data_IF_619713760427
#
_entry.id   IF_619713760427
#
_cell.length_a   1.000
_cell.length_b   1.000
_cell.length_c   1.000
_cell.angle_alpha   90.00
_cell.angle_beta   90.00
_cell.angle_gamma   90.00
#
_symmetry.space_group_name_H-M   'P 1'
#
loop_
_entity.id
_entity.type
_entity.pdbx_description
1 polymer ?
#
# COMPACT_ATOMS: atom_id res chain seq x y z
N UNK A 1 -1.71 -40.64 -60.16
CA UNK A 1 -2.90 -39.91 -59.83
C UNK A 1 -3.72 -40.66 -57.64
N UNK A 2 -2.93 -41.59 -57.45
CA UNK A 2 -3.55 -42.13 -56.01
C UNK A 2 -2.87 -41.52 -55.03
N UNK A 3 -1.44 -41.24 -55.74
CA UNK A 3 -0.15 -40.00 -54.43
C UNK A 3 -0.90 -39.19 -54.09
N UNK A 4 -0.93 -38.02 -54.93
CA UNK A 4 -1.22 -36.82 -55.34
C UNK A 4 -2.63 -36.45 -54.18
N UNK A 5 -3.62 -37.55 -54.66
CA UNK A 5 -4.65 -37.15 -53.72
C UNK A 5 -4.60 -37.50 -52.08
N UNK A 6 -3.56 -38.43 -51.60
CA UNK A 6 -3.06 -39.03 -50.52
C UNK A 6 -2.52 -37.72 -49.71
N UNK A 7 -1.55 -36.91 -50.41
CA UNK A 7 -0.73 -35.83 -50.05
C UNK A 7 -1.99 -34.56 -50.08
N UNK A 8 -2.68 -34.29 -51.09
CA UNK A 8 -4.03 -32.97 -51.05
C UNK A 8 -4.75 -33.82 -49.71
N UNK A 9 -4.94 -34.64 -49.70
CA UNK A 9 -6.02 -35.43 -47.99
C UNK A 9 -5.19 -35.30 -46.77
N UNK A 10 -3.55 -35.20 -46.65
CA UNK A 10 -2.88 -34.97 -45.75
C UNK A 10 -2.55 -33.36 -45.04
N UNK A 11 -2.51 -33.06 -46.25
CA UNK A 11 -2.39 -31.79 -46.19
C UNK A 11 -3.55 -30.74 -45.44
N UNK A 12 -5.04 -31.42 -46.28
CA UNK A 12 -6.27 -30.84 -45.40
C UNK A 12 -6.68 -30.93 -43.84
N UNK A 13 -6.04 -32.30 -43.32
CA UNK A 13 -5.90 -32.54 -42.18
C UNK A 13 -5.05 -31.90 -41.52
N UNK A 14 -3.99 -31.45 -42.02
CA UNK A 14 -2.76 -30.50 -41.22
C UNK A 14 -3.86 -28.62 -41.20
N UNK A 15 -3.88 -28.67 -42.07
CA UNK A 15 -4.92 -27.01 -41.64
C UNK A 15 -5.78 -27.20 -40.97
N UNK A 16 -6.65 -27.83 -40.96
CA UNK A 16 -7.74 -28.07 -39.58
C UNK A 16 -7.29 -28.41 -38.89
N UNK A 17 -6.32 -28.68 -37.92
CA UNK A 17 -5.51 -28.80 -36.83
C UNK A 17 -4.87 -27.35 -36.77
N UNK A 18 -5.03 -26.85 -37.09
CA UNK A 18 -4.76 -24.98 -36.63
C UNK A 18 -5.51 -23.97 -36.28
N UNK A 19 -6.59 -24.50 -36.47
CA UNK A 19 -8.06 -23.86 -35.99
C UNK A 19 -8.29 -24.29 -34.29
N UNK A 20 -7.14 -24.36 -33.73
CA UNK A 20 -7.76 -24.42 -32.26
C UNK A 20 -7.35 -22.72 -31.51
N UNK A 21 -8.39 -22.60 -31.77
CA UNK A 21 -8.80 -21.16 -31.39
C UNK A 21 -8.97 -21.62 -29.67
N UNK A 22 -7.74 -22.07 -28.81
CA UNK A 22 -7.29 -22.15 -27.64
C UNK A 22 -7.98 -20.37 -27.14
N UNK A 23 -9.23 -20.35 -26.56
CA UNK A 23 -9.49 -19.01 -25.57
C UNK A 23 -8.36 -19.33 -24.72
N UNK A 24 -7.28 -18.65 -24.45
CA UNK A 24 -6.20 -18.15 -23.40
C UNK A 24 -6.92 -16.81 -22.33
N UNK A 25 -8.10 -16.82 -22.51
CA UNK A 25 -9.17 -15.92 -21.25
C UNK A 25 -8.67 -16.67 -19.92
N UNK A 26 -7.93 -16.27 -18.96
CA UNK A 26 -7.73 -16.55 -17.72
C UNK A 26 -9.02 -16.27 -16.80
N UNK A 27 -9.65 -17.43 -16.63
CA UNK A 27 -11.04 -17.51 -15.84
C UNK A 27 -10.49 -17.88 -14.38
N UNK A 28 -10.50 -16.58 -13.50
CA UNK A 28 -10.26 -16.86 -12.26
C UNK A 28 -11.58 -17.03 -11.38
N UNK A 29 -11.21 -18.21 -10.91
CA UNK A 29 -12.53 -18.86 -9.73
C UNK A 29 -12.32 -18.30 -8.38
N UNK A 30 -10.83 -18.28 -8.17
CA UNK A 30 -10.61 -18.74 -6.61
C UNK A 30 -9.98 -17.47 -5.87
N UNK A 31 -9.49 -16.50 -6.78
CA UNK A 31 -8.59 -15.38 -6.45
C UNK A 31 -9.37 -14.21 -6.50
N UNK A 32 -9.60 -13.35 -5.09
CA UNK A 32 -10.18 -11.87 -5.81
C UNK A 32 -9.46 -10.79 -6.72
N UNK A 33 -9.58 -10.32 -7.52
CA UNK A 33 -8.47 -9.69 -8.48
C UNK A 33 -9.53 -8.30 -8.40
N UNK A 34 -9.04 -7.24 -9.08
CA UNK A 34 -9.54 -6.29 -8.67
C UNK A 34 -10.96 -5.62 -9.10
N UNK A 35 -11.10 -6.92 -10.92
CA UNK A 35 -12.31 -6.62 -11.44
C UNK A 35 -13.30 -7.40 -10.62
N UNK A 36 -12.67 -7.85 -10.01
CA UNK A 36 -13.86 -8.69 -9.00
C UNK A 36 -14.59 -8.71 -7.33
N UNK A 37 -13.63 -7.69 -6.88
CA UNK A 37 -13.72 -7.53 -5.54
C UNK A 37 -14.73 -6.49 -4.96
N UNK A 38 -14.99 -5.34 -6.08
CA UNK A 38 -15.98 -4.36 -5.29
C UNK A 38 -17.00 -4.43 -6.34
N UNK A 39 -17.97 -5.81 -5.94
CA UNK A 39 -19.46 -6.01 -5.95
C UNK A 39 -20.39 -5.44 -5.00
N UNK A 40 -19.92 -5.12 -3.87
CA UNK A 40 -21.24 -4.12 -3.21
C UNK A 40 -20.84 -3.03 -2.10
N UNK A 41 -21.03 -2.67 -1.80
CA UNK A 41 -20.82 -1.54 -0.47
C UNK A 41 -19.75 -1.93 0.27
N UNK A 42 -19.93 -3.38 1.06
CA UNK A 42 -19.52 -3.85 1.90
C UNK A 42 -17.69 -4.23 1.45
N UNK A 43 -17.81 -4.33 0.17
CA UNK A 43 -16.34 -4.39 -0.14
C UNK A 43 -15.22 -3.31 -0.57
N UNK A 44 -15.92 -2.18 -0.40
CA UNK A 44 -15.60 -1.17 -0.35
C UNK A 44 -15.77 -0.31 0.69
N UNK A 45 -15.93 -0.69 1.94
CA UNK A 45 -15.78 -0.43 3.31
C UNK A 45 -14.71 -1.31 3.89
N UNK A 46 -14.85 -2.39 3.46
CA UNK A 46 -13.77 -3.71 3.67
C UNK A 46 -12.50 -2.95 3.37
N UNK A 47 -12.31 -2.15 1.95
CA UNK A 47 -11.14 -1.82 1.40
C UNK A 47 -10.64 -0.57 2.08
N UNK A 48 -11.20 0.25 2.80
CA UNK A 48 -11.12 1.36 3.42
C UNK A 48 -10.53 1.41 4.73
N UNK A 49 -11.44 0.35 5.56
CA UNK A 49 -10.80 -0.46 6.91
C UNK A 49 -9.70 -0.78 6.53
N UNK A 50 -9.25 -1.99 5.83
CA UNK A 50 -7.96 -2.22 5.15
C UNK A 50 -6.91 -1.24 5.28
N UNK A 51 -6.70 0.05 4.90
CA UNK A 51 -6.01 0.67 5.01
C UNK A 51 -5.38 1.09 6.33
N UNK A 52 -6.52 1.29 7.35
CA UNK A 52 -6.39 1.55 8.76
C UNK A 52 -5.95 0.43 9.49
N UNK A 53 -5.97 -0.91 9.29
CA UNK A 53 -4.72 -1.95 9.63
C UNK A 53 -3.61 -1.69 9.87
N UNK A 54 -2.78 -0.70 9.11
CA UNK A 54 -1.74 -0.63 9.87
C UNK A 54 -1.19 0.56 10.48
N UNK A 55 -2.26 1.28 11.10
CA UNK A 55 -2.26 1.96 12.03
C UNK A 55 -1.75 1.34 13.06
N UNK A 56 -1.66 -0.02 13.45
CA UNK A 56 -1.17 -0.71 14.72
C UNK A 56 0.01 -0.26 14.53
N UNK A 57 0.75 0.40 13.56
CA UNK A 57 2.67 0.50 14.25
C UNK A 57 2.73 1.77 14.84
N UNK A 58 1.34 2.53 14.35
CA UNK A 58 1.60 3.37 15.34
C UNK A 58 1.44 3.18 16.75
N UNK A 59 0.91 2.26 17.62
CA UNK A 59 0.62 1.62 18.91
C UNK A 59 2.12 0.63 19.07
N UNK A 60 1.93 0.93 20.41
CA UNK A 60 3.05 -0.17 21.23
C UNK A 60 3.81 -1.29 21.20
N UNK A 61 3.30 -2.01 19.82
CA UNK A 61 3.91 -3.01 18.73
C UNK A 61 4.97 -2.03 17.79
N UNK A 62 4.51 -1.03 17.17
CA UNK A 62 5.30 -0.69 15.82
C UNK A 62 6.26 0.32 16.49
N UNK A 63 7.37 0.08 15.29
CA UNK A 63 8.23 0.44 15.36
C UNK A 63 8.29 2.02 14.93
N UNK A 64 6.84 2.78 14.58
CA UNK A 64 6.89 4.38 14.63
C UNK A 64 6.50 4.83 16.07
N UNK A 65 5.81 4.21 17.18
CA UNK A 65 5.63 4.16 18.55
C UNK A 65 7.00 3.74 19.03
N UNK A 66 7.94 2.83 18.52
CA UNK A 66 8.97 2.53 19.29
C UNK A 66 9.79 4.05 19.32
N UNK A 67 10.01 4.54 18.07
CA UNK A 67 10.76 5.79 17.55
C UNK A 67 10.22 7.13 18.47
N UNK A 68 8.62 6.93 18.50
CA UNK A 68 7.92 8.61 19.39
C UNK A 68 8.57 8.22 20.88
N UNK A 69 8.67 7.12 21.45
CA UNK A 69 8.22 7.32 23.11
C UNK A 69 9.86 6.31 23.30
N UNK A 70 10.63 5.62 22.79
CA UNK A 70 11.96 5.58 23.19
C UNK A 70 13.13 6.60 23.24
N UNK A 71 12.77 7.77 22.30
CA UNK A 71 13.59 8.73 22.04
C UNK A 71 13.18 9.96 22.68
N UNK A 72 11.88 9.57 23.45
CA UNK A 72 11.22 10.66 24.38
C UNK A 72 11.70 10.75 25.33
N UNK A 73 12.19 12.00 26.86
CA UNK A 73 12.47 11.93 28.08
C UNK A 73 11.44 10.76 28.55
N UNK A 74 9.88 10.68 28.42
CA UNK A 74 8.62 10.19 29.22
C UNK A 74 9.43 8.59 29.17
N UNK A 75 9.84 7.68 28.59
CA UNK A 75 9.30 6.04 28.64
C UNK A 75 11.15 5.48 28.31
N UNK A 76 11.47 5.11 29.00
CA UNK A 76 12.66 3.86 28.79
C UNK A 76 12.16 2.45 28.84
N UNK A 77 12.91 1.53 28.09
CA UNK A 77 12.87 0.30 28.29
C UNK A 77 14.13 -0.24 29.01
N UNK A 78 14.43 -0.41 29.94
CA UNK A 78 15.17 -1.37 30.68
C UNK A 78 15.58 -2.43 31.06
N UNK A 79 16.47 -3.04 31.06
CA UNK A 79 17.06 -4.59 31.18
C UNK A 79 16.24 -5.13 32.64
N UNK A 80 15.18 -5.95 32.31
CA UNK A 80 15.27 -7.04 33.63
C UNK A 80 15.77 -8.33 33.47
N UNK A 81 16.75 -8.34 34.18
CA UNK A 81 17.56 -9.93 34.26
C UNK A 81 17.86 -10.38 32.90
N UNK A 82 17.55 -11.08 32.47
CA UNK A 82 18.04 -11.13 30.92
C UNK A 82 16.52 -11.10 30.34
N UNK A 83 15.47 -10.30 30.20
CA UNK A 83 15.27 -9.92 29.49
C UNK A 83 15.18 -8.05 29.25
N UNK A 84 14.50 -8.20 27.96
CA UNK A 84 14.72 -6.78 27.74
C UNK A 84 16.10 -5.79 27.46
N UNK A 85 17.16 -7.13 27.04
CA UNK A 85 18.73 -6.18 27.10
C UNK A 85 18.52 -5.84 25.11
N UNK A 86 18.21 -6.82 24.41
CA UNK A 86 17.68 -6.87 23.41
C UNK A 86 19.45 -6.48 22.64
N UNK A 87 20.06 -6.56 22.75
CA UNK A 87 21.57 -6.14 22.24
C UNK A 87 21.72 -4.39 21.92
N UNK A 88 20.83 -4.07 23.41
CA UNK A 88 20.99 -2.83 24.08
C UNK A 88 20.24 -1.80 22.69
N UNK A 89 19.53 -2.16 21.99
CA UNK A 89 18.45 -1.00 21.21
C UNK A 89 18.00 -0.45 22.04
N UNK A 90 17.22 -0.73 22.82
CA UNK A 90 16.08 0.12 23.33
C UNK A 90 16.92 1.42 23.92
N UNK A 91 17.87 1.01 24.72
CA UNK A 91 18.64 2.22 25.17
C UNK A 91 19.57 2.79 24.46
N UNK A 92 19.78 2.34 23.42
CA UNK A 92 20.64 3.34 22.33
C UNK A 92 19.66 4.07 21.56
N UNK A 93 18.23 3.90 22.02
CA UNK A 93 17.13 4.71 21.21
C UNK A 93 17.00 5.99 22.42
N UNK A 94 16.54 5.55 23.47
CA UNK A 94 16.40 6.58 24.79
C UNK A 94 18.00 7.40 25.23
N UNK A 95 18.81 6.77 24.41
CA UNK A 95 20.39 7.72 25.12
C UNK A 95 20.49 8.34 23.47
N UNK A 96 19.43 8.66 22.78
CA UNK A 96 20.37 8.88 21.36
C UNK A 96 21.47 8.59 20.62
N UNK A 97 21.47 7.44 20.98
CA UNK A 97 23.01 6.66 19.97
C UNK A 97 22.68 5.81 19.27
N UNK A 98 21.79 5.74 18.33
CA UNK A 98 21.23 4.93 17.07
C UNK A 98 22.41 5.55 16.30
N UNK A 99 22.06 4.44 15.33
CA UNK A 99 22.57 4.80 14.17
C UNK A 99 21.95 4.27 12.82
N UNK A 100 22.23 4.28 11.33
CA UNK A 100 21.47 3.86 10.42
C UNK A 100 20.79 2.25 10.24
N UNK A 101 21.69 1.60 10.82
CA UNK A 101 21.38 -0.19 10.75
C UNK A 101 20.33 -0.55 12.10
N UNK A 102 20.27 0.30 12.83
CA UNK A 102 18.90 0.21 14.10
C UNK A 102 17.81 -0.16 12.99
N UNK A 103 17.20 -1.33 13.53
CA UNK A 103 15.76 -1.93 12.84
C UNK A 103 14.82 -1.06 12.69
N UNK A 104 14.49 -0.34 14.51
CA UNK A 104 13.26 0.26 14.49
C UNK A 104 13.32 1.68 13.25
N UNK A 105 14.50 2.07 12.78
CA UNK A 105 14.47 2.90 11.57
C UNK A 105 14.05 2.56 10.36
N UNK A 106 14.76 1.87 9.72
CA UNK A 106 13.96 0.89 9.07
C UNK A 106 12.46 0.82 8.84
N UNK A 107 11.93 -0.09 10.20
CA UNK A 107 10.98 -0.48 10.35
C UNK A 107 9.75 0.36 10.33
N UNK A 108 10.32 1.74 11.06
CA UNK A 108 9.37 2.94 10.50
C UNK A 108 9.02 3.20 9.16
N UNK A 109 9.92 3.30 8.37
CA UNK A 109 10.10 3.69 6.92
C UNK A 109 9.00 3.01 6.26
N UNK A 110 9.58 1.62 6.64
CA UNK A 110 8.72 0.67 5.73
C UNK A 110 7.35 0.48 5.96
N UNK A 111 6.86 0.49 7.52
CA UNK A 111 5.35 0.29 7.48
C UNK A 111 5.01 1.64 7.54
N UNK A 112 5.46 2.79 7.15
CA UNK A 112 4.86 4.38 6.29
C UNK A 112 4.29 4.12 5.04
N UNK A 113 5.28 3.76 4.21
CA UNK A 113 5.29 3.38 2.95
C UNK A 113 4.50 2.34 2.67
N UNK A 114 4.22 1.05 3.55
CA UNK A 114 3.24 0.31 2.76
C UNK A 114 1.90 0.66 3.01
N UNK A 115 1.75 1.76 3.83
CA UNK A 115 0.44 2.11 4.52
C UNK A 115 -0.11 3.24 3.32
N UNK A 116 1.20 3.77 2.60
CA UNK A 116 0.90 4.73 1.76
C UNK A 116 0.81 4.35 0.31
N UNK A 117 1.41 3.21 0.37
CA UNK A 117 1.09 2.30 -1.08
C UNK A 117 -0.43 1.65 -1.42
N UNK A 118 -0.68 0.96 0.18
CA UNK A 118 -2.28 0.54 -0.21
C UNK A 118 -3.14 1.52 -0.18
N UNK A 119 -2.97 3.00 0.71
CA UNK A 119 -4.01 3.85 0.02
C UNK A 119 -4.03 4.05 -1.38
N UNK A 120 -2.41 4.37 -1.65
CA UNK A 120 -2.71 4.61 -3.30
C UNK A 120 -3.16 3.87 -4.09
N UNK A 121 -3.30 2.60 -3.62
CA UNK A 121 -4.05 1.05 -4.56
C UNK A 121 -5.43 1.43 -4.60
N UNK A 122 -6.09 1.67 -2.95
CA UNK A 122 -7.50 1.45 -3.06
C UNK A 122 -7.89 2.87 -3.96
N UNK A 123 -7.59 4.43 -3.54
CA UNK A 123 -7.75 5.22 -4.43
C UNK A 123 -7.48 5.04 -5.77
N UNK A 124 -6.62 4.17 -6.66
CA UNK A 124 -6.70 3.85 -7.57
C UNK A 124 -7.84 2.88 -8.08
N UNK A 125 -7.72 2.45 -7.82
CA UNK A 125 -9.14 1.59 -7.60
C UNK A 125 -10.45 1.90 -7.80
N UNK A 126 -10.56 2.99 -6.99
CA UNK A 126 -11.88 3.70 -6.64
C UNK A 126 -12.17 4.48 -8.05
N UNK A 127 -11.17 4.98 -8.62
CA UNK A 127 -11.49 5.35 -10.23
C UNK A 127 -12.18 4.23 -11.35
N UNK A 128 -12.31 3.22 -10.66
CA UNK A 128 -12.67 2.88 -11.90
C UNK A 128 -14.35 1.88 -11.10
N UNK A 129 -14.18 2.25 -10.38
CA UNK A 129 -15.54 1.35 -9.57
C UNK A 129 -17.26 2.45 -9.73
N UNK A 130 -17.88 1.67 -9.93
CA UNK A 130 -19.14 2.37 -10.25
C UNK A 130 -19.86 2.41 -9.19
N UNK A 131 -19.81 3.24 -7.97
CA UNK A 131 -20.65 3.30 -6.77
C UNK A 131 -21.77 3.46 -6.68
N UNK A 132 -22.47 3.98 -7.93
CA UNK A 132 -23.88 4.14 -7.69
C UNK A 132 -24.52 2.66 -8.13
N UNK A 133 -23.71 1.60 -8.66
CA UNK A 133 -24.68 0.47 -9.29
C UNK A 133 -24.27 -0.42 -7.97
N UNK A 134 -23.29 -0.28 -6.74
CA UNK A 134 -23.18 -1.23 -5.81
C UNK A 134 -23.72 -0.47 -4.53
N UNK A 135 -24.84 0.78 -4.87
CA UNK A 135 -25.67 1.51 -3.45
C UNK A 135 -24.77 2.14 -2.66
N UNK A 136 -23.40 2.88 -3.05
CA UNK A 136 -23.05 4.02 -2.34
C UNK A 136 -23.27 5.16 -2.82
N UNK A 137 -23.67 6.13 -2.18
CA UNK A 137 -24.11 7.77 -2.25
C UNK A 137 -22.96 8.44 -2.18
N UNK A 138 -22.55 9.10 -3.29
CA UNK A 138 -21.40 10.32 -3.78
C UNK A 138 -21.16 11.16 -2.24
N UNK A 139 -22.60 11.05 -1.11
CA UNK A 139 -21.34 11.39 0.30
C UNK A 139 -20.65 10.49 0.81
N UNK A 140 -20.97 9.44 0.99
CA UNK A 140 -20.55 7.97 1.52
C UNK A 140 -18.90 7.97 0.59
N UNK A 141 -19.09 8.41 -0.80
CA UNK A 141 -17.71 7.92 -1.62
C UNK A 141 -16.90 9.37 -0.96
N UNK A 142 -17.67 10.46 -1.02
CA UNK A 142 -16.49 11.48 -0.65
C UNK A 142 -15.77 11.34 0.90
N UNK A 143 -16.77 10.85 1.46
CA UNK A 143 -16.39 10.12 3.16
C UNK A 143 -14.87 9.68 2.94
N UNK A 144 -14.63 8.58 1.80
CA UNK A 144 -14.03 7.22 1.69
C UNK A 144 -12.59 7.88 1.13
N UNK A 145 -12.85 8.72 0.10
CA UNK A 145 -11.76 9.54 -0.40
C UNK A 145 -11.36 10.57 0.68
N UNK A 146 -11.85 11.19 1.83
CA UNK A 146 -11.35 12.10 2.54
C UNK A 146 -10.68 11.24 3.37
N UNK A 147 -10.86 9.78 3.81
CA UNK A 147 -10.60 8.95 4.92
C UNK A 147 -9.34 8.91 4.35
N UNK A 148 -9.40 8.09 3.66
CA UNK A 148 -7.91 8.04 2.64
C UNK A 148 -6.73 8.64 2.59
N UNK A 149 -7.51 9.92 2.04
CA UNK A 149 -6.24 11.25 2.02
C UNK A 149 -6.00 11.61 3.25
N UNK A 150 -6.63 11.98 4.46
CA UNK A 150 -6.20 12.22 5.87
C UNK A 150 -5.16 10.96 6.08
N UNK A 151 -5.49 9.40 6.26
CA UNK A 151 -4.93 8.73 6.58
C UNK A 151 -3.28 8.50 5.77
N UNK A 152 -2.81 9.20 4.42
CA UNK A 152 -1.94 9.17 4.05
C UNK A 152 -1.37 10.29 4.13
N UNK A 153 -2.02 11.62 4.35
CA UNK A 153 -1.48 12.47 5.33
C UNK A 153 -0.58 12.38 6.48
N UNK A 154 -1.47 11.41 7.47
CA UNK A 154 -0.92 11.02 9.04
C UNK A 154 0.18 10.44 8.53
N UNK A 155 0.48 9.60 7.78
CA UNK A 155 1.99 8.87 7.74
C UNK A 155 3.19 9.58 7.06
N UNK A 156 2.48 10.48 6.20
CA UNK A 156 3.90 11.51 5.64
C UNK A 156 3.98 12.19 6.86
N UNK A 157 3.24 12.46 7.65
CA UNK A 157 3.87 13.40 8.88
C UNK A 157 4.44 12.70 10.29
N UNK A 158 4.55 11.47 9.95
CA UNK A 158 5.77 10.37 10.60
C UNK A 158 6.70 10.55 9.37
N UNK A 159 6.37 10.64 8.30
CA UNK A 159 8.11 10.56 7.57
C UNK A 159 8.67 11.83 7.79
N UNK A 160 7.92 12.83 7.69
CA UNK A 160 8.38 14.05 7.61
C UNK A 160 9.10 14.39 9.11
N UNK A 161 8.73 13.67 10.45
CA UNK A 161 9.09 13.92 11.51
C UNK A 161 10.34 13.28 11.74
N UNK A 162 10.39 11.91 11.15
CA UNK A 162 11.56 11.36 11.25
C UNK A 162 12.89 11.38 10.72
N UNK A 163 12.27 12.03 9.33
CA UNK A 163 13.28 11.75 8.11
C UNK A 163 13.59 12.73 7.50
N UNK A 164 12.33 13.84 7.69
CA UNK A 164 12.80 15.27 7.07
C UNK A 164 12.38 15.48 5.28
N UNK A 165 13.30 14.24 4.77
CA UNK A 165 13.65 14.41 3.15
C UNK A 165 13.08 13.20 2.63
N UNK A 166 12.04 13.26 2.34
CA UNK A 166 11.51 12.05 1.51
C UNK A 166 10.45 11.57 0.57
N UNK A 167 10.69 10.71 0.00
CA UNK A 167 9.48 10.74 -1.25
C UNK A 167 8.08 10.86 -1.49
N UNK A 168 8.04 11.79 -2.44
CA UNK A 168 6.32 11.84 -2.18
C UNK A 168 5.83 10.77 -3.57
N UNK A 169 5.33 9.44 -2.62
CA UNK A 169 4.38 8.91 -3.74
C UNK A 169 3.01 8.76 -3.70
N UNK A 170 2.28 9.37 -4.49
CA UNK A 170 0.77 9.46 -4.91
C UNK A 170 0.45 8.51 -5.77
N UNK A 171 1.21 7.56 -6.19
CA UNK A 171 1.02 6.24 -7.51
C UNK A 171 1.49 5.23 -6.52
N UNK A 172 0.80 3.76 -7.13
CA UNK A 172 1.40 2.45 -7.32
C UNK A 172 3.10 2.65 -7.83
N UNK A 173 4.10 2.75 -7.20
CA UNK A 173 5.23 2.70 -8.05
C UNK A 173 5.49 1.41 -8.82
N UNK A 174 6.03 1.46 -9.75
CA UNK A 174 6.78 0.02 -10.46
C UNK A 174 8.00 -0.25 -9.63
N UNK A 175 8.61 -1.89 -9.43
CA UNK A 175 9.33 -1.90 -8.88
C UNK A 175 10.95 -1.91 -8.79
N UNK A 176 11.11 -1.07 -10.34
CA UNK A 176 12.48 -0.50 -10.64
C UNK A 176 12.12 0.96 -11.12
N UNK A 177 10.98 2.21 -10.49
CA UNK A 177 11.14 3.33 -10.33
C UNK A 177 11.29 3.80 -9.37
N UNK A 178 12.56 4.51 -9.17
CA UNK A 178 12.78 5.48 -7.99
C UNK A 178 12.47 6.78 -7.95
N UNK A 179 11.50 6.77 -6.89
CA UNK A 179 10.70 8.32 -6.75
C UNK A 179 12.29 9.19 -6.05
N UNK A 180 12.47 10.71 -6.42
CA UNK A 180 13.22 10.97 -6.21
C UNK A 180 12.89 11.55 -4.55
N UNK A 181 13.96 12.00 -3.51
CA UNK A 181 13.43 13.03 -2.29
C UNK A 181 13.02 13.92 -2.74
N UNK A 182 12.00 14.59 -1.79
CA UNK A 182 10.96 15.75 -1.93
C UNK A 182 12.09 16.60 -0.21
N UNK A 183 12.02 17.82 -0.91
CA UNK A 183 12.59 18.50 0.41
C UNK A 183 11.23 19.02 1.62
N UNK A 184 11.79 18.72 2.87
CA UNK A 184 11.03 18.91 4.12
C UNK A 184 9.86 19.96 3.88
N UNK A 185 9.72 21.10 3.03
CA UNK A 185 8.94 22.01 2.72
C UNK A 185 7.84 21.38 1.73
N UNK A 186 8.52 20.67 0.47
CA UNK A 186 7.20 20.36 -0.32
C UNK A 186 6.69 18.80 0.08
N UNK A 187 6.86 18.05 1.65
CA UNK A 187 6.68 16.80 2.40
C UNK A 187 5.40 17.61 2.85
N UNK A 188 5.71 18.69 3.76
CA UNK A 188 4.77 19.52 4.44
C UNK A 188 3.72 20.39 3.67
N UNK A 189 3.97 20.79 2.58
CA UNK A 189 2.76 21.34 1.46
C UNK A 189 1.87 20.26 1.10
N UNK A 190 2.31 19.12 1.00
CA UNK A 190 1.70 17.70 0.00
C UNK A 190 0.31 17.61 1.30
N UNK A 191 1.45 17.33 2.85
CA UNK A 191 0.73 16.66 3.81
C UNK A 191 -0.65 17.95 4.51
N UNK A 192 -0.11 19.48 4.39
CA UNK A 192 -1.50 20.53 4.01
C UNK A 192 -2.69 20.56 3.01
N UNK A 193 -1.98 20.59 1.78
CA UNK A 193 -3.14 19.75 0.73
C UNK A 193 -3.65 18.64 1.18
N UNK A 194 -3.41 17.78 1.44
CA UNK A 194 -4.24 16.37 1.32
C UNK A 194 -5.23 16.92 2.83
N UNK A 195 -5.04 17.31 3.78
CA UNK A 195 -5.25 17.56 5.19
C UNK A 195 -6.53 18.50 5.15
N UNK A 196 -6.22 19.48 3.92
CA UNK A 196 -7.48 20.96 3.54
C UNK A 196 -8.46 20.34 2.18
N UNK A 197 -8.43 19.07 1.77
CA UNK A 197 -8.99 18.62 0.78
C UNK A 197 -10.71 18.63 1.66
N UNK A 198 -11.91 19.52 0.74
CA UNK A 198 -12.93 19.42 1.58
C UNK A 198 -13.30 18.43 1.70
N UNK A 199 -13.47 18.07 3.29
CA UNK A 199 -14.60 17.24 3.83
C UNK A 199 -15.91 17.57 2.86
N UNK A 200 -16.78 16.41 3.25
CA UNK A 200 -17.95 16.81 3.12
C UNK A 200 -19.02 16.94 4.04
N UNK A 201 -19.55 18.36 4.31
CA UNK A 201 -19.83 18.70 5.37
C UNK A 201 -21.37 17.95 4.84
#
# INVERSE_FOLDING_TARGET
MKKIKLLCAAGLLGALAMTSCTDLTEKVYSDLVRDNYYTDKLSVEAAVVRCFEHSDNVTWRGDIWKLQELTGDHFVWTQKGRHGYDDGQWIRLHEHKWNYIQGQINGAWVASYQCISQVNTVLRDFNTVDFSAIGVTDEEKAAYYSDLRVLRAWYYMFLLDFYRQVPIATEQQASDEIVPQSTAKEVYDFICLLYTSPSPR
#
